data_IF_284031086678
#
_entry.id   IF_284031086678
#
_cell.length_a   1.000
_cell.length_b   1.000
_cell.length_c   1.000
_cell.angle_alpha   90.00
_cell.angle_beta   90.00
_cell.angle_gamma   90.00
#
_symmetry.space_group_name_H-M   'P 1'
#
loop_
_entity.id
_entity.type
_entity.pdbx_description
1 polymer ?
#
# COMPACT_ATOMS: atom_id res chain seq x y z
N UNK A 1 46.39 35.59 31.33
CA UNK A 1 45.27 36.18 32.22
C UNK A 1 44.61 36.31 30.41
N UNK A 2 44.09 35.26 29.60
CA UNK A 2 42.90 35.10 29.91
C UNK A 2 42.20 36.30 28.93
N UNK A 3 41.71 36.07 27.55
CA UNK A 3 40.72 36.19 26.77
C UNK A 3 40.63 35.59 25.30
N UNK A 4 40.00 34.27 25.29
CA UNK A 4 39.35 33.44 24.75
C UNK A 4 38.19 34.35 24.15
N UNK A 5 38.35 34.60 22.81
CA UNK A 5 37.58 35.21 21.79
C UNK A 5 37.45 33.87 21.01
N UNK A 6 36.00 33.38 21.15
CA UNK A 6 35.61 32.38 20.56
C UNK A 6 34.71 33.34 18.93
N UNK A 7 35.78 32.77 17.92
CA UNK A 7 35.10 33.86 16.42
C UNK A 7 34.56 31.99 16.24
N UNK A 8 33.01 32.67 16.10
CA UNK A 8 32.27 31.92 15.69
C UNK A 8 32.03 31.22 14.31
N UNK A 9 31.77 29.99 13.99
CA UNK A 9 32.20 29.28 12.56
C UNK A 9 30.82 30.07 11.52
N UNK A 10 30.74 30.64 10.48
CA UNK A 10 29.97 30.76 9.78
C UNK A 10 29.65 29.43 8.96
N UNK A 11 28.23 29.08 9.60
CA UNK A 11 27.61 27.91 8.48
C UNK A 11 27.22 28.55 7.55
N UNK A 12 27.94 27.62 6.37
CA UNK A 12 28.25 28.27 4.72
C UNK A 12 26.15 27.05 4.39
N UNK A 13 25.28 28.52 4.41
CA UNK A 13 23.84 27.82 3.92
C UNK A 13 24.15 27.06 2.82
N UNK A 14 24.41 25.68 2.28
CA UNK A 14 23.97 25.52 1.17
C UNK A 14 22.69 26.18 0.08
N UNK A 15 22.66 27.05 -0.67
CA UNK A 15 21.72 27.12 -1.36
C UNK A 15 21.41 26.07 -2.23
N UNK A 16 20.00 26.08 -1.99
CA UNK A 16 19.48 24.99 -2.75
C UNK A 16 19.55 25.44 -4.30
N UNK A 17 20.28 24.41 -4.35
CA UNK A 17 20.05 24.18 -6.05
C UNK A 17 18.96 24.31 -7.11
N UNK A 18 18.77 25.06 -7.70
CA UNK A 18 16.99 25.36 -8.85
C UNK A 18 16.89 23.79 -9.85
N UNK A 19 15.98 23.86 -9.62
CA UNK A 19 15.15 22.32 -10.52
C UNK A 19 15.73 22.20 -11.69
N UNK A 20 16.08 23.63 -12.52
CA UNK A 20 16.52 23.47 -13.63
C UNK A 20 17.40 23.57 -13.83
N UNK A 21 18.51 23.75 -13.09
CA UNK A 21 20.07 23.62 -12.86
C UNK A 21 20.53 21.47 -12.88
N UNK A 22 19.47 20.60 -12.02
CA UNK A 22 19.41 19.74 -11.58
C UNK A 22 19.44 19.16 -13.04
N UNK A 23 18.34 19.73 -14.05
CA UNK A 23 17.48 18.51 -15.18
C UNK A 23 18.55 18.79 -16.40
N UNK A 24 19.38 19.86 -16.24
CA UNK A 24 20.19 20.29 -17.43
C UNK A 24 21.54 19.21 -17.30
N UNK A 25 22.03 19.57 -15.42
CA UNK A 25 23.38 18.60 -15.26
C UNK A 25 22.96 16.62 -15.60
N UNK A 26 21.86 16.39 -15.51
CA UNK A 26 21.69 15.27 -15.64
C UNK A 26 21.08 14.43 -16.63
N UNK A 27 20.40 15.40 -17.53
CA UNK A 27 20.02 15.11 -18.97
C UNK A 27 21.02 15.42 -20.31
N UNK A 28 21.67 16.12 -19.89
CA UNK A 28 22.36 17.19 -20.82
C UNK A 28 21.74 17.74 -22.00
N UNK A 29 20.27 18.03 -21.65
CA UNK A 29 19.08 18.69 -22.91
C UNK A 29 19.44 20.54 -22.54
N UNK A 30 18.97 21.07 -23.45
CA UNK A 30 18.98 22.02 -23.36
C UNK A 30 17.49 23.16 -22.44
N UNK A 31 18.17 24.42 -22.07
CA UNK A 31 17.11 24.57 -21.63
C UNK A 31 15.73 25.09 -22.01
N UNK A 32 15.49 24.76 -23.52
CA UNK A 32 14.70 24.83 -24.13
C UNK A 32 13.47 23.62 -23.79
N UNK A 33 14.07 22.74 -24.13
CA UNK A 33 13.88 21.36 -23.84
C UNK A 33 13.41 21.15 -22.18
N UNK A 34 14.18 22.00 -21.01
CA UNK A 34 13.47 21.72 -19.87
C UNK A 34 12.50 22.67 -19.79
N UNK A 35 11.55 23.19 -20.28
CA UNK A 35 10.65 24.10 -20.75
C UNK A 35 9.43 23.52 -21.02
N UNK A 36 10.03 22.74 -22.38
CA UNK A 36 8.83 22.06 -22.54
C UNK A 36 8.73 20.79 -22.03
N UNK A 37 9.90 20.06 -21.37
CA UNK A 37 9.41 19.29 -20.51
C UNK A 37 8.66 19.89 -18.93
N UNK A 38 8.77 20.77 -18.65
CA UNK A 38 8.26 21.28 -17.33
C UNK A 38 6.97 21.70 -17.96
N UNK A 39 6.76 22.20 -18.84
CA UNK A 39 5.03 22.31 -19.87
C UNK A 39 4.49 21.33 -19.97
N UNK A 40 5.28 20.05 -20.29
CA UNK A 40 4.39 18.78 -20.51
C UNK A 40 3.82 18.39 -19.07
N UNK A 41 4.90 18.43 -18.41
CA UNK A 41 4.52 18.07 -16.74
C UNK A 41 3.54 18.73 -16.02
N UNK A 42 3.65 19.87 -16.71
CA UNK A 42 2.72 20.89 -16.58
C UNK A 42 1.20 20.65 -16.69
N UNK A 43 1.11 20.88 -17.77
CA UNK A 43 -0.51 19.66 -18.37
C UNK A 43 -0.88 18.49 -18.01
N UNK A 44 0.60 17.72 -18.00
CA UNK A 44 0.17 15.84 -17.16
C UNK A 44 -1.01 16.59 -16.28
N UNK A 45 0.26 17.63 -15.05
CA UNK A 45 -0.21 18.14 -13.87
C UNK A 45 -1.26 19.06 -14.08
N UNK A 46 -2.52 18.66 -14.44
CA UNK A 46 -4.01 19.60 -14.47
C UNK A 46 -5.07 19.02 -13.81
N UNK A 47 -4.10 19.48 -12.50
CA UNK A 47 -4.88 19.72 -11.01
C UNK A 47 -4.31 21.12 -10.76
N UNK A 48 -4.89 22.06 -11.63
CA UNK A 48 -4.58 23.78 -11.44
C UNK A 48 -3.92 24.48 -10.64
N UNK A 49 -3.09 24.79 -10.74
CA UNK A 49 -2.20 25.71 -10.20
C UNK A 49 -3.14 26.76 -9.08
N UNK A 50 -3.90 26.88 -9.68
CA UNK A 50 -5.23 28.18 -9.16
C UNK A 50 -5.83 27.35 -8.12
N UNK A 51 -6.12 25.83 -8.31
CA UNK A 51 -6.71 25.05 -7.10
C UNK A 51 -5.31 25.36 -6.19
N UNK A 52 -4.27 24.62 -6.80
CA UNK A 52 -3.19 24.58 -5.24
C UNK A 52 -3.01 26.15 -4.71
N UNK A 53 -3.12 27.25 -5.64
CA UNK A 53 -3.41 28.25 -4.70
C UNK A 53 -4.55 28.28 -4.25
N UNK A 54 -5.70 28.75 -4.32
CA UNK A 54 -7.03 28.02 -4.18
C UNK A 54 -7.31 27.23 -2.16
N UNK A 55 -6.84 26.02 -2.92
CA UNK A 55 -6.49 25.23 -1.70
C UNK A 55 -5.29 25.21 -0.62
N UNK A 56 -4.52 26.06 -1.27
CA UNK A 56 -3.03 26.83 -0.05
C UNK A 56 -3.95 27.87 1.06
N UNK A 57 -4.59 28.98 -0.09
CA UNK A 57 -5.19 29.89 0.47
C UNK A 57 -6.49 29.44 1.77
N UNK A 58 -7.64 28.18 1.81
CA UNK A 58 -8.40 27.77 2.23
C UNK A 58 -7.85 26.56 2.88
N UNK A 59 -6.31 26.43 3.20
CA UNK A 59 -6.08 25.32 3.98
C UNK A 59 -6.35 23.93 3.77
N UNK A 60 -7.03 23.53 2.48
CA UNK A 60 -7.06 22.27 1.72
C UNK A 60 -6.49 21.68 0.38
N UNK A 61 -6.40 20.34 0.91
CA UNK A 61 -5.46 19.96 -0.48
C UNK A 61 -6.19 19.82 -1.76
N UNK A 62 -5.28 20.44 -2.27
CA UNK A 62 -5.93 20.19 -4.38
C UNK A 62 -6.73 18.73 -4.70
N UNK A 63 -6.66 17.84 -4.33
CA UNK A 63 -7.48 16.70 -4.22
C UNK A 63 -8.70 16.33 -3.40
N UNK A 64 -8.72 17.19 -2.68
CA UNK A 64 -10.57 17.56 -1.46
C UNK A 64 -11.46 17.50 -2.36
N UNK A 65 -11.31 18.51 -3.68
CA UNK A 65 -12.68 18.53 -4.31
C UNK A 65 -13.21 17.66 -5.00
N UNK A 66 -12.56 16.29 -5.12
CA UNK A 66 -12.27 15.27 -5.92
C UNK A 66 -13.49 14.18 -5.31
N UNK A 67 -14.09 14.27 -3.97
CA UNK A 67 -15.42 14.00 -3.50
C UNK A 67 -16.30 14.07 -4.46
N UNK A 68 -16.25 14.90 -5.22
CA UNK A 68 -17.95 14.67 -6.47
C UNK A 68 -17.94 14.50 -7.53
N UNK A 69 -16.45 13.98 -7.68
CA UNK A 69 -16.06 12.85 -8.58
C UNK A 69 -15.90 11.90 -9.02
N UNK A 70 -16.57 10.68 -8.56
CA UNK A 70 -16.54 9.43 -8.29
C UNK A 70 -16.78 8.85 -9.40
N UNK A 71 -15.62 7.74 -9.48
CA UNK A 71 -15.72 6.72 -10.78
C UNK A 71 -17.17 6.10 -10.93
N UNK A 72 -18.06 6.28 -12.45
CA UNK A 72 -19.30 5.42 -12.48
C UNK A 72 -18.94 3.97 -11.86
N UNK A 73 -19.91 3.38 -11.49
CA UNK A 73 -19.66 2.31 -11.76
C UNK A 73 -20.76 1.50 -12.81
N UNK A 74 -19.97 0.43 -13.35
CA UNK A 74 -20.85 -0.40 -14.03
C UNK A 74 -22.50 -1.56 -13.15
N UNK A 75 -23.02 -0.84 -14.53
CA UNK A 75 -24.56 -1.65 -13.95
C UNK A 75 -24.61 -2.94 -13.08
N UNK A 76 -25.14 -3.30 -12.09
CA UNK A 76 -24.72 -4.51 -12.04
C UNK A 76 -23.58 -5.04 -11.19
N UNK A 77 -22.44 -4.30 -10.99
CA UNK A 77 -21.21 -5.34 -10.45
C UNK A 77 -21.63 -5.58 -9.04
N UNK A 78 -21.18 -6.78 -9.17
CA UNK A 78 -20.81 -7.21 -7.96
C UNK A 78 -20.32 -6.19 -6.39
N UNK A 79 -20.75 -6.06 -5.18
CA UNK A 79 -20.03 -5.73 -4.13
C UNK A 79 -18.83 -5.97 -4.03
N UNK A 80 -18.28 -7.68 -3.93
CA UNK A 80 -16.81 -7.81 -3.97
C UNK A 80 -15.92 -7.54 -4.65
N UNK A 81 -16.56 -6.79 -6.27
CA UNK A 81 -15.52 -6.31 -7.36
C UNK A 81 -15.60 -5.17 -7.65
N UNK A 82 -16.73 -4.45 -6.84
CA UNK A 82 -16.54 -2.93 -6.77
C UNK A 82 -14.83 -2.09 -6.35
N UNK A 83 -14.27 -2.47 -5.43
CA UNK A 83 -12.76 -2.30 -4.46
C UNK A 83 -11.91 -2.87 -6.23
N UNK A 84 -12.37 -4.01 -6.64
CA UNK A 84 -11.11 -4.14 -7.41
C UNK A 84 -11.21 -3.56 -8.68
N UNK A 85 -12.21 -3.36 -9.47
CA UNK A 85 -12.57 -2.68 -10.46
C UNK A 85 -11.99 -1.23 -9.95
N UNK A 86 -12.40 -0.14 -8.87
CA UNK A 86 -12.39 1.16 -8.52
C UNK A 86 -10.49 1.35 -8.69
N UNK A 87 -9.47 -0.17 -8.40
CA UNK A 87 -8.21 0.25 -8.35
C UNK A 87 -8.02 -0.03 -9.26
N UNK A 88 -8.72 -0.32 -10.62
CA UNK A 88 -8.00 -0.10 -12.15
C UNK A 88 -8.29 0.97 -12.65
N UNK A 89 -9.72 1.57 -12.35
CA UNK A 89 -10.37 2.28 -13.40
C UNK A 89 -10.40 3.91 -12.88
N UNK A 90 -10.81 3.89 -11.44
CA UNK A 90 -10.51 5.23 -10.90
C UNK A 90 -9.51 6.35 -11.26
N UNK A 91 -9.88 7.19 -11.56
CA UNK A 91 -8.80 8.50 -11.99
C UNK A 91 -8.94 9.51 -10.89
N UNK A 92 -9.55 8.86 -9.72
CA UNK A 92 -9.39 9.72 -8.46
C UNK A 92 -9.04 9.17 -7.49
N UNK A 93 -7.96 10.22 -6.93
CA UNK A 93 -6.98 9.79 -5.77
C UNK A 93 -7.68 10.16 -4.81
N UNK A 94 -9.10 10.18 -4.22
CA UNK A 94 -9.84 10.24 -2.85
C UNK A 94 -10.18 9.03 -3.06
N UNK A 95 -10.43 8.42 -3.97
CA UNK A 95 -11.20 7.01 -3.95
C UNK A 95 -9.77 6.10 -4.02
N UNK A 96 -8.96 6.27 -4.48
CA UNK A 96 -7.80 5.31 -4.01
C UNK A 96 -7.04 5.32 -2.92
N UNK A 97 -7.14 6.63 -2.13
CA UNK A 97 -6.56 6.93 -0.35
C UNK A 97 -7.70 6.27 0.52
N UNK A 98 -9.14 5.97 -0.01
CA UNK A 98 -9.90 5.54 1.00
C UNK A 98 -9.75 3.91 1.27
N UNK A 99 -9.44 3.17 -0.65
CA UNK A 99 -9.20 2.27 -0.64
C UNK A 99 -8.15 1.71 0.17
N UNK A 100 -6.81 2.72 -0.17
CA UNK A 100 -5.78 2.32 0.77
C UNK A 100 -5.73 2.31 2.14
N UNK A 101 -6.27 2.81 2.68
CA UNK A 101 -7.07 2.82 4.29
C UNK A 101 -7.47 1.75 5.09
N UNK A 102 -8.58 1.48 3.99
CA UNK A 102 -9.20 -0.30 4.19
C UNK A 102 -8.01 -1.19 4.14
N UNK A 103 -6.91 -1.25 3.19
CA UNK A 103 -6.41 -2.39 2.74
C UNK A 103 -5.48 -2.26 3.67
N UNK A 104 -4.73 -0.74 4.12
CA UNK A 104 -3.57 -0.93 5.34
C UNK A 104 -4.50 -1.65 7.13
N UNK A 105 -5.81 -1.77 6.67
CA UNK A 105 -6.44 -2.02 8.12
C UNK A 105 -6.50 -3.29 7.76
N UNK A 106 -7.30 -3.85 6.33
CA UNK A 106 -7.06 -5.28 6.41
C UNK A 106 -5.28 -6.29 6.42
N UNK A 107 -4.52 -5.58 5.64
CA UNK A 107 -3.03 -5.93 5.88
C UNK A 107 -2.53 -6.17 7.26
N UNK A 108 -2.84 -5.41 8.41
CA UNK A 108 -2.33 -5.08 9.57
C UNK A 108 -3.43 -6.51 10.56
N UNK A 109 -4.61 -7.06 9.93
CA UNK A 109 -5.06 -7.67 10.93
C UNK A 109 -5.71 -8.97 10.07
N UNK A 110 -4.90 -9.52 8.67
CA UNK A 110 -5.38 -10.59 8.11
C UNK A 110 -5.06 -11.90 8.94
N UNK A 111 -6.21 -12.21 9.56
CA UNK A 111 -6.62 -14.15 9.79
C UNK A 111 -6.91 -14.67 8.64
N UNK A 112 -5.78 -16.13 8.51
CA UNK A 112 -6.59 -16.80 7.65
C UNK A 112 -5.69 -17.96 7.62
N UNK A 113 -6.20 -19.26 7.19
CA UNK A 113 -4.72 -20.55 7.22
C UNK A 113 -4.17 -20.07 6.80
N UNK A 114 -4.33 -19.41 5.79
CA UNK A 114 -2.62 -19.37 4.95
C UNK A 114 -1.75 -18.27 6.24
N UNK A 115 -2.33 -16.70 5.97
CA UNK A 115 -1.57 -16.27 7.16
C UNK A 115 -1.13 -17.61 8.65
N UNK A 116 -1.63 -17.88 9.47
CA UNK A 116 -1.18 -18.66 9.97
C UNK A 116 -0.37 -19.85 10.04
N UNK A 117 -0.31 -20.59 8.99
CA UNK A 117 0.62 -21.72 9.06
C UNK A 117 1.75 -20.80 8.13
N UNK A 118 1.64 -19.85 7.79
CA UNK A 118 2.83 -19.13 7.18
C UNK A 118 3.76 -18.42 8.58
N UNK A 119 3.25 -18.22 9.75
CA UNK A 119 3.56 -17.14 10.76
C UNK A 119 4.31 -18.90 11.76
N UNK A 120 3.29 -19.86 11.85
CA UNK A 120 3.52 -21.16 12.68
C UNK A 120 4.05 -21.99 12.24
N UNK A 121 4.15 -22.61 11.00
CA UNK A 121 5.06 -23.59 10.49
C UNK A 121 6.49 -22.92 10.02
N UNK A 122 7.64 -23.47 10.98
CA UNK A 122 8.55 -23.22 10.72
C UNK A 122 9.38 -23.76 10.15
N UNK A 123 9.07 -25.33 9.30
CA UNK A 123 9.25 -26.03 8.89
C UNK A 123 9.18 -27.45 9.21
N UNK A 124 9.08 -28.58 8.38
CA UNK A 124 8.24 -29.93 8.52
C UNK A 124 9.79 -30.87 8.02
N UNK A 125 9.06 -32.49 8.79
CA UNK A 125 9.83 -33.24 8.32
C UNK A 125 9.74 -33.55 7.12
N UNK A 126 10.36 -33.78 6.37
CA UNK A 126 10.29 -34.94 4.92
C UNK A 126 9.54 -35.91 4.67
N UNK A 127 9.33 -36.89 5.62
CA UNK A 127 8.63 -37.89 6.22
C UNK A 127 7.51 -37.53 6.14
N UNK A 128 6.80 -36.82 7.26
CA UNK A 128 5.12 -36.28 7.16
C UNK A 128 4.76 -35.57 5.69
N UNK A 129 5.71 -34.94 4.94
CA UNK A 129 4.86 -34.76 3.79
C UNK A 129 4.76 -35.94 2.55
N UNK A 130 5.73 -36.68 2.55
CA UNK A 130 5.46 -38.36 1.82
C UNK A 130 4.70 -38.78 2.21
N UNK A 131 4.55 -38.83 4.10
CA UNK A 131 3.21 -39.49 4.54
C UNK A 131 1.84 -39.21 4.25
N UNK A 132 1.76 -37.71 4.10
CA UNK A 132 0.42 -37.15 4.01
C UNK A 132 -0.19 -36.59 2.87
N UNK A 133 1.24 -36.33 1.94
CA UNK A 133 1.35 -35.20 0.71
C UNK A 133 1.57 -36.57 -0.51
N UNK A 134 1.85 -36.06 -1.59
CA UNK A 134 2.12 -36.85 -2.87
C UNK A 134 3.49 -37.08 -2.87
N UNK A 135 4.22 -38.16 -2.91
CA UNK A 135 5.76 -38.41 -2.86
C UNK A 135 6.50 -38.01 -3.83
N UNK A 136 5.51 -37.59 -5.13
CA UNK A 136 5.91 -37.59 -6.27
C UNK A 136 6.57 -35.74 -6.53
N UNK A 137 5.63 -35.48 -5.61
CA UNK A 137 5.94 -33.56 -5.33
C UNK A 137 6.44 -33.56 -4.44
N UNK A 138 7.39 -34.34 -4.09
CA UNK A 138 8.40 -34.23 -2.86
C UNK A 138 9.38 -33.11 -3.43
N UNK A 139 10.13 -33.24 -4.76
CA UNK A 139 11.03 -33.05 -5.39
C UNK A 139 10.62 -31.47 -5.83
N UNK A 140 9.24 -31.25 -5.86
CA UNK A 140 8.73 -29.41 -6.59
C UNK A 140 8.40 -28.67 -5.17
N UNK A 141 8.96 -29.28 -3.96
CA UNK A 141 8.42 -28.79 -3.06
C UNK A 141 9.82 -28.02 -2.44
N UNK A 142 9.90 -26.69 -1.94
CA UNK A 142 11.56 -25.73 -1.67
C UNK A 142 12.09 -26.58 -0.31
N UNK A 143 13.51 -26.54 -0.71
CA UNK A 143 14.17 -27.66 0.11
C UNK A 143 14.08 -26.92 1.30
N UNK A 144 13.81 -25.51 1.68
CA UNK A 144 13.63 -24.79 2.88
C UNK A 144 12.67 -25.03 3.69
N UNK A 145 11.83 -26.26 3.70
CA UNK A 145 10.61 -26.70 4.26
C UNK A 145 11.55 -27.69 5.57
N UNK A 146 12.47 -28.28 4.55
CA UNK A 146 12.46 -29.61 5.07
C UNK A 146 13.70 -29.55 6.73
N UNK A 147 13.07 -30.09 7.78
CA UNK A 147 13.58 -29.41 8.81
C UNK A 147 13.60 -31.11 9.93
N UNK A 148 15.22 -31.87 9.82
CA UNK A 148 15.20 -33.03 10.81
C UNK A 148 14.99 -33.01 11.88
N UNK A 149 15.27 -31.90 12.63
CA UNK A 149 14.37 -31.95 14.00
C UNK A 149 13.22 -31.10 14.36
N UNK A 150 12.35 -30.77 13.06
CA UNK A 150 11.19 -30.48 13.32
C UNK A 150 10.24 -31.11 14.41
N UNK A 151 9.59 -30.77 15.04
CA UNK A 151 7.90 -31.41 15.11
C UNK A 151 6.93 -31.90 14.34
N UNK A 152 6.40 -33.02 14.82
CA UNK A 152 5.38 -33.62 13.61
C UNK A 152 4.24 -32.98 13.46
N UNK A 153 3.98 -32.82 11.97
CA UNK A 153 3.07 -32.04 11.52
C UNK A 153 1.99 -31.97 11.84
N UNK A 154 1.36 -33.32 12.48
CA UNK A 154 -0.13 -33.11 13.41
C UNK A 154 -0.08 -32.58 14.77
N UNK A 155 1.34 -32.74 15.38
CA UNK A 155 1.22 -31.66 16.63
C UNK A 155 1.23 -30.55 16.53
N UNK A 156 2.08 -29.50 15.21
CA UNK A 156 2.11 -28.35 15.32
C UNK A 156 0.61 -27.85 15.05
N UNK A 157 -0.22 -28.93 13.79
CA UNK A 157 -1.95 -28.42 13.84
C UNK A 157 -2.63 -28.75 15.00
N UNK A 158 -2.41 -29.38 15.69
CA UNK A 158 -3.14 -29.75 17.04
C UNK A 158 -2.97 -28.55 17.82
N UNK A 159 -1.54 -27.89 17.88
CA UNK A 159 -1.27 -27.00 18.93
C UNK A 159 -1.84 -25.19 18.17
N UNK A 160 -2.14 -25.54 16.57
CA UNK A 160 -2.35 -24.07 16.52
C UNK A 160 -3.58 -24.08 16.53
N UNK A 161 -4.69 -25.03 15.98
CA UNK A 161 -5.87 -25.44 16.17
C UNK A 161 -6.44 -25.72 17.72
N UNK A 162 -5.77 -25.56 18.47
CA UNK A 162 -6.12 -25.11 20.33
C UNK A 162 -6.06 -23.65 20.68
N UNK A 163 -5.21 -23.09 19.64
CA UNK A 163 -5.44 -21.18 19.83
C UNK A 163 -6.66 -21.10 19.53
N UNK A 164 -7.51 -22.23 18.86
CA UNK A 164 -9.16 -21.36 18.29
C UNK A 164 -8.74 -19.99 17.24
N UNK A 165 -7.64 -19.69 16.45
CA UNK A 165 -7.70 -18.59 15.71
C UNK A 165 -8.74 -18.76 14.64
N UNK A 166 -9.14 -19.45 13.86
CA UNK A 166 -10.25 -19.46 13.12
C UNK A 166 -11.83 -20.91 13.56
N UNK A 167 -12.60 -19.65 13.18
CA UNK A 167 -13.60 -21.38 13.30
C UNK A 167 -13.96 -22.23 12.46
N UNK A 168 -13.07 -22.53 12.18
CA UNK A 168 -12.37 -23.74 11.41
C UNK A 168 -11.47 -24.23 11.94
N UNK A 169 -10.96 -25.51 11.84
CA UNK A 169 -10.03 -26.26 11.78
C UNK A 169 -9.23 -26.58 10.89
N UNK A 170 -7.66 -26.33 11.26
CA UNK A 170 -6.69 -25.97 9.87
C UNK A 170 -6.26 -27.73 9.79
N UNK A 171 -6.59 -28.43 8.48
CA UNK A 171 -6.59 -29.93 8.14
C UNK A 171 -5.20 -29.85 7.66
N UNK A 172 -4.68 -31.08 7.97
CA UNK A 172 -3.38 -31.56 7.03
C UNK A 172 -3.32 -31.49 5.78
N UNK A 173 -4.49 -31.49 5.05
CA UNK A 173 -4.65 -30.97 3.44
C UNK A 173 -4.68 -29.38 3.33
N UNK A 174 -4.87 -28.83 4.16
CA UNK A 174 -4.62 -27.41 4.21
C UNK A 174 -2.82 -27.32 4.19
N UNK A 175 -2.61 -27.62 5.05
CA UNK A 175 -0.77 -27.37 5.71
C UNK A 175 -0.41 -28.37 4.40
N UNK A 176 -0.68 -29.06 3.68
CA UNK A 176 0.18 -29.80 2.74
C UNK A 176 -0.09 -28.98 1.54
N UNK A 177 -0.96 -28.71 0.88
CA UNK A 177 -1.74 -27.50 0.22
C UNK A 177 -0.92 -26.34 0.34
N UNK A 178 -1.03 -25.63 1.26
CA UNK A 178 0.40 -24.64 1.66
C UNK A 178 1.38 -25.06 1.35
N UNK A 179 2.32 -25.63 2.07
CA UNK A 179 3.50 -25.91 1.93
C UNK A 179 3.62 -26.44 0.32
N UNK A 180 3.44 -26.88 -0.60
CA UNK A 180 3.48 -27.25 -1.62
C UNK A 180 3.66 -25.81 -2.70
N UNK A 181 2.52 -24.73 -2.28
CA UNK A 181 2.27 -23.40 -2.83
C UNK A 181 3.50 -22.76 -2.63
N UNK A 182 4.03 -22.38 -1.52
CA UNK A 182 4.91 -21.12 -0.92
C UNK A 182 5.77 -21.91 -0.01
N UNK A 183 7.06 -20.74 -0.03
CA UNK A 183 8.18 -21.26 0.60
C UNK A 183 7.65 -20.65 2.21
N UNK A 184 8.79 -21.21 3.14
CA UNK A 184 8.27 -21.04 4.62
C UNK A 184 8.62 -19.27 4.57
N UNK A 185 7.65 -18.43 5.79
CA UNK A 185 7.77 -17.16 5.97
C UNK A 185 7.48 -16.34 4.72
N UNK A 186 7.53 -16.54 3.30
CA UNK A 186 7.07 -16.26 2.14
C UNK A 186 5.93 -15.93 1.57
N UNK A 187 4.54 -16.40 2.11
CA UNK A 187 3.10 -16.10 1.98
C UNK A 187 3.28 -14.61 1.88
N UNK A 188 2.25 -13.86 0.98
CA UNK A 188 1.90 -12.15 0.84
C UNK A 188 0.50 -12.10 1.03
N UNK A 189 0.04 -11.78 1.82
CA UNK A 189 -1.03 -11.35 2.03
C UNK A 189 -1.90 -11.03 0.51
N UNK A 190 -2.50 -11.46 0.32
CA UNK A 190 -3.77 -11.14 -1.06
C UNK A 190 -3.83 -9.16 -0.68
N UNK A 191 -4.65 -8.80 0.78
CA UNK A 191 -4.38 -7.46 0.46
C UNK A 191 -3.34 -6.33 0.62
N UNK A 192 -2.38 -7.32 0.90
CA UNK A 192 -0.92 -6.34 0.96
C UNK A 192 -0.38 -6.55 -1.06
N UNK A 193 -0.71 -6.72 -1.56
CA UNK A 193 -0.84 -7.05 -2.85
C UNK A 193 -1.62 -6.01 -3.83
N UNK A 194 -3.00 -5.61 -3.47
CA UNK A 194 -3.63 -5.15 -3.47
C UNK A 194 -3.48 -3.49 -3.12
N UNK A 195 -2.97 -3.04 -1.84
CA UNK A 195 -2.20 -2.17 -1.35
C UNK A 195 -1.32 -1.57 -2.28
N UNK A 196 -0.26 -2.57 -3.00
CA UNK A 196 0.87 -1.96 -3.61
C UNK A 196 0.40 -1.48 -5.38
N UNK A 197 -0.91 -2.07 -5.38
CA UNK A 197 -1.20 -2.12 -6.81
C UNK A 197 -2.12 -0.45 -6.66
N UNK A 198 -2.95 -0.23 -5.40
CA UNK A 198 -3.32 1.02 -5.12
C UNK A 198 -2.08 2.18 -4.50
N UNK A 199 -1.35 1.64 -4.38
CA UNK A 199 0.25 2.66 -4.15
C UNK A 199 0.61 2.85 -5.37
N UNK A 200 0.48 2.53 -6.52
CA UNK A 200 0.95 2.21 -7.74
C UNK A 200 0.29 2.94 -8.53
N UNK A 201 -1.42 3.36 -9.02
CA UNK A 201 -2.02 3.63 -9.18
C UNK A 201 -2.12 5.88 -8.64
N UNK A 202 -2.16 5.34 -7.42
CA UNK A 202 -2.18 6.38 -6.97
C UNK A 202 -1.32 7.19 -7.15
N UNK A 203 0.08 6.89 -7.31
CA UNK A 203 1.38 7.68 -7.49
C UNK A 203 1.38 7.86 -9.23
N UNK A 204 1.04 6.99 -10.04
CA UNK A 204 0.82 7.36 -11.55
C UNK A 204 -0.28 8.37 -11.24
N UNK A 205 -1.09 9.03 -11.05
CA UNK A 205 -2.04 10.01 -10.81
C UNK A 205 -1.66 10.88 -10.08
N UNK A 206 -1.02 10.91 -9.07
CA UNK A 206 -0.72 12.49 -8.89
C UNK A 206 0.94 12.53 -8.56
N UNK A 207 1.82 11.61 -9.18
CA UNK A 207 3.32 11.84 -9.07
C UNK A 207 4.19 11.47 -8.02
N UNK A 208 2.94 11.64 -6.71
CA UNK A 208 3.93 11.20 -5.52
C UNK A 208 3.56 9.44 -5.14
N UNK A 209 4.26 9.20 -4.19
CA UNK A 209 3.48 8.23 -3.16
C UNK A 209 2.70 8.87 -2.17
N UNK A 210 1.87 7.77 -1.99
CA UNK A 210 0.92 7.90 -0.55
C UNK A 210 1.49 7.73 0.40
N UNK A 211 0.86 8.53 1.73
CA UNK A 211 1.32 8.68 2.90
C UNK A 211 0.49 8.44 4.25
N UNK A 212 0.70 7.95 5.31
CA UNK A 212 -0.32 7.91 5.96
C UNK A 212 -0.71 9.74 6.70
N UNK A 213 0.20 10.37 6.71
CA UNK A 213 -0.50 11.53 7.59
C UNK A 213 -1.29 12.13 6.20
N UNK A 214 -0.78 12.04 4.99
CA UNK A 214 -1.23 12.92 3.56
C UNK A 214 -2.70 12.03 3.31
N UNK A 215 -3.34 10.88 3.30
CA UNK A 215 -4.55 10.04 3.64
C UNK A 215 -5.42 10.82 4.76
N UNK A 216 -4.99 10.80 5.90
CA UNK A 216 -5.62 11.20 7.32
C UNK A 216 -5.94 12.55 6.74
N UNK A 217 -4.82 13.50 6.54
CA UNK A 217 -5.77 14.93 6.06
C UNK A 217 -6.51 15.03 5.14
N UNK A 218 -6.53 13.76 4.17
CA UNK A 218 -7.19 14.32 2.60
C UNK A 218 -8.93 13.87 2.84
N UNK A 219 -8.92 12.34 3.81
CA UNK A 219 -9.65 12.27 4.49
C UNK A 219 -10.47 12.94 5.37
N UNK A 220 -9.66 13.69 6.47
CA UNK A 220 -10.70 14.44 7.69
C UNK A 220 -11.39 15.92 6.35
N UNK A 221 -10.25 16.61 5.72
CA UNK A 221 -10.94 17.70 5.14
C UNK A 221 -12.05 17.43 4.38
N UNK A 222 -12.24 16.42 3.41
CA UNK A 222 -13.45 15.84 2.76
C UNK A 222 -14.53 15.66 3.69
N UNK A 223 -14.11 14.86 4.66
CA UNK A 223 -14.94 14.63 6.00
C UNK A 223 -15.77 16.23 5.93
N UNK A 224 -15.47 16.65 6.52
CA UNK A 224 -15.79 18.41 6.67
C UNK A 224 -16.52 18.84 5.74
N UNK A 225 -16.72 18.48 4.19
CA UNK A 225 -17.61 19.19 3.59
C UNK A 225 -18.91 18.28 3.24
N UNK A 226 -18.81 16.49 3.33
CA UNK A 226 -19.88 16.48 3.28
C UNK A 226 -21.14 17.05 4.90
N UNK A 227 -20.42 17.00 6.13
CA UNK A 227 -20.93 17.12 7.35
C UNK A 227 -21.37 18.44 6.79
N UNK A 228 -21.14 19.88 6.19
CA UNK A 228 -21.53 21.18 5.86
C UNK A 228 -22.26 21.16 5.11
N UNK A 229 -21.99 19.87 3.75
CA UNK A 229 -23.80 19.84 2.77
C UNK A 229 -24.36 19.46 3.14
N UNK A 230 -24.54 18.40 4.32
CA UNK A 230 -25.69 18.24 4.49
C UNK A 230 -26.55 18.99 5.57
N UNK A 231 -26.31 19.87 6.44
CA UNK A 231 -26.74 20.64 7.06
C UNK A 231 -27.99 21.46 5.99
N UNK A 232 -27.47 21.80 5.34
CA UNK A 232 -28.15 22.92 3.93
C UNK A 232 -29.41 22.04 3.47
N UNK A 233 -29.62 21.18 3.67
CA UNK A 233 -30.65 20.36 3.42
C UNK A 233 -31.63 20.08 3.83
N UNK A 234 -31.78 20.87 5.23
CA UNK A 234 -32.62 21.08 6.18
C UNK A 234 -34.05 22.34 5.73
N UNK A 235 -35.00 21.23 5.61
CA UNK A 235 -36.22 22.75 4.83
C UNK A 235 -36.54 23.27 6.54
N UNK A 236 -36.66 24.98 6.36
CA UNK A 236 -36.87 25.88 7.23
C UNK A 236 -38.09 25.51 7.10
#
# INVERSE_FOLDING_TARGET
MENVSTISQNEVVVATRRNKDRFLEATGKSEQEYYAWATLVGQRMHINKLDGLLCAKIGIYTVAHLIHKQTQLPQGIEQSEVQAYLIENSNNPYELAQIWLSLKSDVENWVSKESILNEWLTGIRKEDFEAHGDPNHAADVSRAWWKKDADGLDGILQEINSMEFLNTEISLSDAIEFIRANRPGRWICPALTAQKLVESRFKTLTTFNIKDYYVEHLLKMCRIETELIADEDLPF
#
